data_IF_821913317157
#
_entry.id   IF_821913317157
#
_cell.length_a   1.000
_cell.length_b   1.000
_cell.length_c   1.000
_cell.angle_alpha   90.00
_cell.angle_beta   90.00
_cell.angle_gamma   90.00
#
_symmetry.space_group_name_H-M   'P 1'
#
loop_
_entity.id
_entity.type
_entity.pdbx_description
1 polymer ?
#
# COMPACT_ATOMS: atom_id res chain seq x y z
N UNK A 1 -42.37 -23.78 -24.32
CA UNK A 1 -41.83 -23.03 -25.00
C UNK A 1 -39.98 -22.87 -25.26
N UNK A 2 -39.29 -23.00 -25.90
CA UNK A 2 -38.00 -22.85 -25.73
C UNK A 2 -37.92 -21.67 -26.55
N UNK A 3 -37.17 -20.30 -25.88
CA UNK A 3 -36.49 -19.44 -26.17
C UNK A 3 -34.95 -19.27 -26.31
N UNK A 4 -35.02 -19.44 -27.80
CA UNK A 4 -33.47 -19.32 -28.05
C UNK A 4 -33.27 -18.01 -28.35
N UNK A 5 -32.27 -17.63 -27.21
CA UNK A 5 -31.53 -16.33 -27.44
C UNK A 5 -30.31 -16.15 -28.18
N UNK A 6 -30.54 -15.10 -29.55
CA UNK A 6 -29.79 -15.39 -30.36
C UNK A 6 -28.55 -14.62 -29.84
N UNK A 7 -27.50 -14.87 -29.52
CA UNK A 7 -26.54 -14.28 -29.03
C UNK A 7 -25.51 -13.74 -30.54
N UNK A 8 -26.29 -12.68 -31.02
CA UNK A 8 -25.20 -12.14 -32.34
C UNK A 8 -24.04 -11.45 -32.03
N UNK A 9 -23.02 -12.30 -32.20
CA UNK A 9 -21.67 -11.29 -31.90
C UNK A 9 -21.15 -10.73 -33.05
N UNK A 10 -21.48 -9.40 -32.63
CA UNK A 10 -20.82 -8.09 -33.10
C UNK A 10 -19.32 -7.61 -33.20
N UNK A 11 -18.42 -8.21 -34.13
CA UNK A 11 -16.78 -8.38 -33.80
C UNK A 11 -17.10 -7.15 -34.44
N UNK A 12 -17.03 -5.92 -34.19
CA UNK A 12 -15.84 -4.95 -34.63
C UNK A 12 -14.37 -4.72 -34.14
N UNK A 13 -13.85 -4.94 -35.39
CA UNK A 13 -12.99 -4.88 -35.92
C UNK A 13 -11.86 -3.80 -35.66
N UNK A 14 -11.41 -2.80 -34.73
CA UNK A 14 -10.76 -1.85 -34.07
C UNK A 14 -9.28 -1.49 -35.15
N UNK A 15 -9.40 -1.48 -36.40
CA UNK A 15 -8.05 -0.66 -36.66
C UNK A 15 -7.72 0.49 -36.27
N UNK A 16 -6.75 0.35 -35.13
CA UNK A 16 -6.33 1.37 -34.27
C UNK A 16 -4.72 1.49 -35.02
N UNK A 17 -4.93 1.93 -36.08
CA UNK A 17 -4.31 3.44 -36.75
C UNK A 17 -3.02 4.11 -35.87
N UNK A 18 -2.26 3.28 -35.75
CA UNK A 18 -0.54 3.82 -35.00
C UNK A 18 0.06 4.81 -35.77
N UNK A 19 -0.65 5.98 -35.65
CA UNK A 19 -0.07 7.28 -36.68
C UNK A 19 1.51 7.51 -35.50
N UNK A 20 2.05 6.81 -36.56
CA UNK A 20 3.71 6.87 -35.25
C UNK A 20 4.10 8.64 -35.87
N UNK A 21 3.93 9.47 -34.33
CA UNK A 21 4.35 10.65 -33.99
C UNK A 21 5.92 10.39 -34.22
N UNK A 22 6.02 10.87 -35.14
CA UNK A 22 8.19 10.77 -34.86
C UNK A 22 8.18 12.37 -33.63
N UNK A 23 8.63 11.97 -33.19
CA UNK A 23 9.54 13.16 -31.95
C UNK A 23 10.35 13.47 -33.06
N UNK A 24 10.13 14.83 -34.31
CA UNK A 24 11.19 14.81 -34.63
C UNK A 24 12.24 15.30 -33.57
N UNK A 25 13.34 15.24 -33.20
CA UNK A 25 14.77 15.26 -32.59
C UNK A 25 14.91 16.87 -33.00
N UNK A 26 15.00 17.47 -31.87
CA UNK A 26 15.59 18.73 -31.46
C UNK A 26 16.53 19.33 -32.32
N UNK A 27 16.17 20.56 -33.15
CA UNK A 27 17.20 20.84 -33.91
C UNK A 27 18.13 21.26 -32.87
N UNK A 28 19.83 20.42 -33.83
CA UNK A 28 21.29 20.55 -32.86
C UNK A 28 21.46 22.20 -32.75
N UNK A 29 20.67 23.12 -33.59
CA UNK A 29 21.25 24.20 -34.40
C UNK A 29 20.31 25.45 -33.64
N UNK A 30 19.07 25.22 -32.56
CA UNK A 30 18.24 26.06 -32.00
C UNK A 30 19.12 27.03 -31.26
N UNK A 31 19.79 27.99 -31.46
CA UNK A 31 20.25 29.61 -30.60
C UNK A 31 19.80 30.02 -29.42
N UNK A 32 18.92 29.30 -28.91
CA UNK A 32 18.16 29.18 -27.85
C UNK A 32 17.55 28.42 -26.68
N UNK A 33 19.06 27.42 -26.50
CA UNK A 33 19.08 26.45 -25.27
C UNK A 33 18.88 27.73 -24.39
N UNK A 34 17.25 27.80 -23.58
CA UNK A 34 17.02 27.93 -22.48
C UNK A 34 17.84 26.94 -21.52
N UNK A 35 18.86 27.26 -20.86
CA UNK A 35 19.53 26.20 -19.95
C UNK A 35 18.57 25.10 -19.45
N UNK A 36 18.88 23.86 -20.18
CA UNK A 36 18.59 22.90 -19.99
C UNK A 36 17.89 22.47 -18.65
N UNK A 37 17.02 22.07 -17.89
CA UNK A 37 16.60 22.24 -16.52
C UNK A 37 17.10 20.93 -16.20
N UNK A 38 18.11 20.35 -16.49
CA UNK A 38 19.18 19.25 -15.89
C UNK A 38 19.75 19.99 -15.21
N UNK A 39 20.16 21.22 -14.99
CA UNK A 39 20.80 21.94 -13.78
C UNK A 39 19.52 22.28 -12.59
N UNK A 40 19.67 20.73 -11.85
CA UNK A 40 18.83 21.46 -10.68
C UNK A 40 19.74 22.06 -9.94
N UNK A 41 19.63 23.42 -9.31
CA UNK A 41 20.16 23.86 -8.62
C UNK A 41 21.21 23.19 -7.49
N UNK A 42 22.83 23.26 -7.41
CA UNK A 42 23.39 22.50 -6.82
C UNK A 42 23.06 22.77 -4.93
N UNK A 43 22.23 23.65 -4.94
CA UNK A 43 21.38 23.44 -3.53
C UNK A 43 20.22 22.58 -3.20
N UNK A 44 19.47 22.65 -4.16
CA UNK A 44 18.23 21.75 -4.05
C UNK A 44 18.88 20.25 -4.23
N UNK A 45 19.91 19.69 -4.26
CA UNK A 45 20.61 18.56 -4.13
C UNK A 45 21.70 18.66 -2.77
N UNK A 46 21.81 19.60 -2.53
CA UNK A 46 22.26 19.68 -1.21
C UNK A 46 21.33 19.33 -0.19
N UNK A 47 19.90 19.70 -0.43
CA UNK A 47 18.83 19.57 0.95
C UNK A 47 18.17 18.51 0.31
N UNK A 48 18.31 18.20 -0.93
CA UNK A 48 18.16 16.04 -0.85
C UNK A 48 18.82 15.65 -0.27
N UNK A 49 20.06 15.78 -0.07
CA UNK A 49 21.09 14.72 0.69
C UNK A 49 20.88 15.08 2.24
N UNK A 50 21.03 16.03 2.64
CA UNK A 50 20.53 17.13 3.68
C UNK A 50 19.09 15.74 4.63
N UNK A 51 17.86 15.66 3.81
CA UNK A 51 16.77 15.01 3.76
C UNK A 51 16.98 13.96 3.90
N UNK A 52 17.92 13.16 2.76
CA UNK A 52 17.85 11.76 2.79
C UNK A 52 19.31 11.06 4.05
N UNK A 53 20.01 12.93 4.34
CA UNK A 53 20.87 11.88 5.82
C UNK A 53 19.78 11.78 7.13
N UNK A 54 19.21 12.73 6.82
CA UNK A 54 18.25 12.85 8.33
C UNK A 54 17.08 11.65 8.31
N UNK A 55 16.29 11.48 7.07
CA UNK A 55 15.29 9.76 6.94
C UNK A 55 16.53 8.78 7.69
N UNK A 56 17.41 8.54 7.09
CA UNK A 56 18.59 7.59 7.40
C UNK A 56 19.04 7.54 8.88
N UNK A 57 18.79 8.33 9.81
CA UNK A 57 18.88 8.52 11.00
C UNK A 57 17.45 8.36 11.80
N UNK A 58 16.41 8.32 11.20
CA UNK A 58 14.84 8.12 11.79
C UNK A 58 14.98 6.76 12.39
N UNK A 59 14.48 6.36 13.70
CA UNK A 59 14.06 5.18 14.08
C UNK A 59 13.18 4.42 13.09
N UNK A 60 12.92 3.43 13.16
CA UNK A 60 11.75 2.94 11.79
C UNK A 60 10.62 3.58 12.14
N UNK A 61 9.97 3.74 13.36
CA UNK A 61 8.58 4.01 13.73
C UNK A 61 8.31 5.28 13.05
N UNK A 62 9.59 6.40 13.49
CA UNK A 62 9.62 8.00 12.87
C UNK A 62 9.37 7.47 10.90
N UNK A 63 10.36 6.71 10.80
CA UNK A 63 10.12 6.73 9.02
C UNK A 63 8.83 6.22 8.58
N UNK A 64 7.96 5.52 9.52
CA UNK A 64 6.77 4.86 8.92
C UNK A 64 5.66 6.07 9.34
N UNK A 65 5.44 6.99 10.38
CA UNK A 65 4.94 8.06 10.50
C UNK A 65 5.57 9.43 9.23
N UNK A 66 6.59 9.51 9.18
CA UNK A 66 7.11 10.53 8.20
C UNK A 66 6.70 10.45 6.71
N UNK A 67 6.62 9.36 6.02
CA UNK A 67 6.30 8.57 4.99
C UNK A 67 4.90 8.96 4.94
N UNK A 68 4.03 8.13 5.95
CA UNK A 68 2.42 8.57 6.15
C UNK A 68 2.01 10.13 5.80
N UNK A 69 2.75 11.55 6.53
CA UNK A 69 2.65 12.45 6.38
C UNK A 69 3.44 12.67 4.69
N UNK A 70 4.04 11.91 4.41
CA UNK A 70 4.55 12.70 2.97
C UNK A 70 3.34 12.27 2.14
N UNK A 71 3.00 11.19 2.02
CA UNK A 71 1.91 10.27 1.30
C UNK A 71 -0.01 11.60 1.31
N UNK A 72 0.24 11.37 2.77
CA UNK A 72 -0.90 12.51 2.85
C UNK A 72 -0.74 13.78 1.98
N UNK A 73 0.37 14.39 2.00
CA UNK A 73 0.33 15.46 1.50
C UNK A 73 0.25 16.00 0.19
N UNK A 74 0.94 14.30 -0.43
CA UNK A 74 0.98 14.64 -1.79
C UNK A 74 -0.09 14.00 -2.33
N UNK A 75 -1.28 13.11 -1.63
CA UNK A 75 -2.87 13.16 -2.17
C UNK A 75 -3.47 14.24 -1.95
N UNK A 76 -3.38 15.33 -1.03
CA UNK A 76 -3.99 16.44 -0.71
C UNK A 76 -3.20 17.42 -2.41
N UNK A 77 -2.37 17.28 -2.31
CA UNK A 77 -1.69 18.50 -3.59
C UNK A 77 -2.30 18.04 -4.81
N UNK A 78 -2.64 16.65 -5.05
CA UNK A 78 -3.23 15.80 -5.89
C UNK A 78 -4.55 15.97 -6.04
N UNK A 79 -5.26 16.17 -5.28
CA UNK A 79 -6.49 16.62 -4.85
C UNK A 79 -6.64 17.98 -5.54
N UNK A 80 -6.08 19.11 -5.05
CA UNK A 80 -6.24 20.44 -4.86
C UNK A 80 -6.00 20.68 -6.79
N UNK A 81 -4.67 19.23 -7.33
CA UNK A 81 -4.72 20.00 -8.75
C UNK A 81 -5.50 19.51 -9.71
N UNK A 82 -6.34 18.63 -9.13
CA UNK A 82 -7.86 17.97 -9.65
C UNK A 82 -9.06 19.50 -9.34
N UNK A 83 -8.66 19.80 -8.97
CA UNK A 83 -9.99 20.87 -8.58
C UNK A 83 -10.65 21.08 -7.24
N UNK A 84 -9.99 19.65 -6.69
CA UNK A 84 -10.99 19.54 -5.36
C UNK A 84 -10.22 19.60 -4.15
N UNK A 85 -11.25 21.12 -3.78
CA UNK A 85 -10.21 21.79 -2.69
C UNK A 85 -11.24 21.92 -1.26
N UNK A 86 -12.17 21.49 -1.37
CA UNK A 86 -13.15 21.50 -0.17
C UNK A 86 -12.04 20.07 1.10
N UNK A 87 -12.34 20.90 1.91
CA UNK A 87 -11.13 20.32 2.99
C UNK A 87 -12.07 19.05 3.24
N UNK A 88 -13.23 19.03 4.06
CA UNK A 88 -13.54 17.76 4.51
C UNK A 88 -13.43 16.27 3.49
N UNK A 89 -14.37 17.19 2.24
CA UNK A 89 -13.92 15.95 1.19
C UNK A 89 -12.24 15.23 1.04
N UNK A 90 -11.12 15.92 0.74
CA UNK A 90 -9.93 15.64 1.42
C UNK A 90 -9.84 14.76 2.26
N UNK A 91 -10.17 15.21 3.90
CA UNK A 91 -9.95 14.36 4.64
C UNK A 91 -10.01 13.04 4.96
N UNK A 92 -11.83 13.14 4.14
CA UNK A 92 -12.30 12.16 4.14
C UNK A 92 -11.87 10.80 3.67
N UNK A 93 -11.34 11.23 2.13
CA UNK A 93 -10.25 10.69 0.95
C UNK A 93 -8.96 10.00 1.89
N UNK A 94 -8.70 10.89 1.96
CA UNK A 94 -7.47 10.97 3.15
C UNK A 94 -7.20 9.62 4.56
N UNK A 95 -8.58 9.71 5.02
CA UNK A 95 -8.78 9.06 6.48
C UNK A 95 -9.27 7.35 5.34
N UNK A 96 -9.89 7.19 4.75
CA UNK A 96 -10.24 6.04 4.33
C UNK A 96 -8.92 5.62 3.31
N UNK A 97 -8.08 6.40 2.72
CA UNK A 97 -6.67 5.86 2.63
C UNK A 97 -5.92 4.99 3.65
N UNK A 98 -5.48 6.05 4.84
CA UNK A 98 -5.24 5.32 6.31
C UNK A 98 -5.69 3.86 6.41
N UNK A 99 -6.93 3.55 6.68
CA UNK A 99 -7.76 2.89 6.90
C UNK A 99 -7.66 1.15 6.13
N UNK A 100 -8.03 1.80 4.83
CA UNK A 100 -7.42 0.91 3.66
C UNK A 100 -5.89 0.15 3.83
N UNK A 101 -4.99 1.10 4.36
CA UNK A 101 -3.32 0.60 4.50
C UNK A 101 -3.34 -0.04 5.52
N UNK A 102 -4.48 0.26 6.57
CA UNK A 102 -3.88 -0.31 8.06
C UNK A 102 -4.89 -2.32 7.54
N UNK A 103 -5.80 -2.16 6.93
CA UNK A 103 -6.67 -3.43 6.30
C UNK A 103 -5.52 -3.98 5.91
N UNK A 104 -4.82 -3.27 4.78
CA UNK A 104 -3.98 -4.31 3.94
C UNK A 104 -2.35 -4.96 4.83
N UNK A 105 -2.04 -4.43 6.13
CA UNK A 105 -0.99 -4.66 6.86
C UNK A 105 -1.35 -6.42 7.09
N UNK A 106 -2.17 -7.00 7.17
CA UNK A 106 -2.09 -8.56 7.23
C UNK A 106 -1.55 -9.22 6.23
N UNK A 107 -2.64 -8.40 5.42
CA UNK A 107 -1.76 -9.26 3.96
C UNK A 107 -0.52 -9.13 3.32
N UNK A 108 0.42 -7.81 4.03
CA UNK A 108 1.39 -7.57 3.49
C UNK A 108 2.12 -8.83 4.82
N UNK A 109 1.97 -8.79 6.10
CA UNK A 109 2.35 -10.33 6.61
C UNK A 109 2.38 -11.38 6.16
N UNK A 110 1.41 -11.80 5.45
CA UNK A 110 0.82 -12.78 5.01
C UNK A 110 1.60 -13.34 3.90
N UNK A 111 1.39 -12.28 2.74
CA UNK A 111 2.83 -12.37 1.68
C UNK A 111 4.44 -12.72 2.14
N UNK A 112 4.77 -12.09 3.03
CA UNK A 112 5.82 -11.99 3.19
C UNK A 112 7.11 -13.57 3.46
N UNK A 113 5.69 -14.04 4.70
CA UNK A 113 5.77 -15.61 4.78
C UNK A 113 5.80 -16.52 3.48
N UNK A 114 5.08 -16.37 2.82
CA UNK A 114 5.33 -17.41 1.46
C UNK A 114 6.40 -16.82 0.76
N UNK A 115 6.22 -15.28 0.52
CA UNK A 115 7.91 -15.18 -0.44
C UNK A 115 9.16 -15.77 0.85
N UNK A 116 9.15 -15.46 2.28
CA UNK A 116 10.42 -16.29 2.67
C UNK A 116 10.28 -17.60 2.32
N UNK A 117 8.94 -17.91 2.52
CA UNK A 117 9.03 -19.80 2.47
C UNK A 117 9.71 -20.18 0.88
N UNK A 118 9.51 -19.24 -0.18
CA UNK A 118 9.57 -19.86 -1.70
C UNK A 118 11.27 -19.39 -1.78
N UNK A 119 11.78 -18.57 -1.04
CA UNK A 119 13.01 -17.89 -1.35
C UNK A 119 13.81 -19.07 -1.46
N UNK A 120 14.69 -18.98 -2.01
CA UNK A 120 15.98 -20.42 -2.09
C UNK A 120 16.81 -20.00 -2.04
N UNK A 121 17.19 -19.00 -0.93
CA UNK A 121 18.28 -19.21 0.52
C UNK A 121 17.65 -19.08 2.01
N UNK A 122 16.29 -19.17 1.72
CA UNK A 122 15.92 -19.71 3.18
C UNK A 122 15.89 -21.19 3.74
N UNK A 123 15.15 -21.19 4.53
CA UNK A 123 15.33 -22.61 5.41
C UNK A 123 14.61 -23.73 4.39
N UNK A 124 14.97 -24.74 4.09
CA UNK A 124 14.02 -25.40 3.18
C UNK A 124 12.67 -25.89 4.08
N UNK A 125 11.93 -24.68 3.42
CA UNK A 125 10.22 -24.93 3.93
C UNK A 125 9.47 -25.78 3.23
N UNK A 126 8.78 -27.19 3.68
CA UNK A 126 8.47 -28.37 3.15
C UNK A 126 7.11 -27.79 2.28
N UNK A 127 6.46 -28.17 1.44
CA UNK A 127 5.19 -28.12 0.86
C UNK A 127 3.89 -27.96 1.13
N UNK A 128 3.68 -28.61 2.34
CA UNK A 128 2.66 -28.94 2.94
C UNK A 128 2.56 -27.21 3.65
N UNK A 129 3.63 -26.61 4.18
CA UNK A 129 3.55 -25.47 4.80
C UNK A 129 3.62 -24.29 4.20
N UNK A 130 4.20 -24.74 2.78
CA UNK A 130 4.12 -23.13 1.66
C UNK A 130 2.51 -23.04 1.28
N UNK A 131 1.94 -24.32 1.63
CA UNK A 131 0.30 -24.55 1.28
C UNK A 131 -0.02 -23.52 2.13
N UNK A 132 0.21 -23.99 3.57
CA UNK A 132 -0.88 -23.11 4.32
C UNK A 132 -0.60 -21.61 4.28
N UNK A 133 1.21 -21.42 4.44
CA UNK A 133 1.21 -19.74 3.92
C UNK A 133 0.11 -19.33 3.05
N UNK A 134 -0.47 -19.96 1.68
CA UNK A 134 -0.88 -19.48 0.76
C UNK A 134 -2.49 -19.28 1.16
N UNK A 135 -3.11 -20.29 2.00
CA UNK A 135 -4.01 -20.28 2.12
C UNK A 135 -4.48 -18.84 3.04
N UNK A 136 -3.40 -18.64 4.10
CA UNK A 136 -3.50 -17.66 4.87
C UNK A 136 -3.47 -16.42 4.19
N UNK A 137 -2.63 -16.43 3.55
CA UNK A 137 -2.45 -14.79 2.91
C UNK A 137 -3.65 -15.10 1.18
N UNK A 138 -4.36 -15.71 0.75
CA UNK A 138 -5.48 -15.51 0.30
C UNK A 138 -6.86 -15.02 1.43
N UNK A 139 -6.95 -15.83 2.33
CA UNK A 139 -7.97 -15.53 3.26
C UNK A 139 -7.55 -13.61 3.30
N UNK A 140 -6.67 -13.31 3.85
CA UNK A 140 -6.00 -12.03 4.02
C UNK A 140 -6.34 -11.24 2.85
N UNK A 141 -6.31 -11.59 1.30
CA UNK A 141 -6.72 -11.13 0.46
C UNK A 141 -8.41 -10.72 0.16
N UNK A 142 -9.07 -11.89 0.54
CA UNK A 142 -9.95 -11.73 0.72
C UNK A 142 -11.06 -10.67 1.77
N UNK A 143 -10.55 -10.82 3.42
CA UNK A 143 -10.61 -10.05 4.05
C UNK A 143 -10.63 -8.65 3.47
N UNK A 144 -9.18 -8.35 3.23
CA UNK A 144 -9.13 -6.77 3.12
C UNK A 144 -10.28 -5.95 1.85
N UNK A 145 -10.42 -7.22 0.88
CA UNK A 145 -11.52 -6.78 -0.23
C UNK A 145 -12.97 -6.28 0.16
N UNK A 146 -13.85 -7.38 1.20
CA UNK A 146 -14.59 -7.10 2.03
C UNK A 146 -13.99 -5.40 2.49
N UNK A 147 -12.83 -5.59 3.53
CA UNK A 147 -13.05 -4.04 4.31
C UNK A 147 -13.01 -2.41 3.40
N UNK A 148 -12.18 -3.06 2.15
CA UNK A 148 -12.21 -1.97 1.04
C UNK A 148 -13.71 -1.79 0.75
N UNK A 149 -14.41 -2.46 0.27
CA UNK A 149 -15.63 -2.32 0.20
C UNK A 149 -16.84 -2.06 1.00
N UNK A 150 -16.69 -1.77 1.96
CA UNK A 150 -17.16 -1.09 3.37
C UNK A 150 -16.76 0.15 3.02
N UNK A 151 -15.61 0.63 3.45
CA UNK A 151 -14.62 1.79 2.89
C UNK A 151 -15.38 2.49 1.95
N UNK A 152 -15.50 2.07 1.17
CA UNK A 152 -15.57 2.75 -0.32
C UNK A 152 -17.41 3.01 0.01
N UNK A 153 -18.13 2.22 0.19
CA UNK A 153 -19.33 2.35 0.71
C UNK A 153 -19.99 3.78 2.16
N UNK A 154 -18.97 3.76 2.89
CA UNK A 154 -18.63 4.84 3.96
C UNK A 154 -18.49 5.80 3.32
N UNK A 155 -17.00 6.34 2.38
CA UNK A 155 -17.04 7.01 1.60
C UNK A 155 -18.30 7.47 0.91
N UNK A 156 -18.59 7.05 -0.02
CA UNK A 156 -20.12 7.59 -0.45
C UNK A 156 -21.26 8.30 0.12
N UNK A 157 -21.19 7.05 1.55
CA UNK A 157 -22.11 8.18 2.65
C UNK A 157 -21.48 9.73 3.12
N UNK A 158 -20.29 9.56 3.53
CA UNK A 158 -20.03 10.54 4.05
C UNK A 158 -19.85 11.77 2.93
N UNK A 159 -18.77 11.50 1.48
CA UNK A 159 -19.21 12.90 0.68
C UNK A 159 -19.54 12.66 -0.78
N UNK A 160 -20.43 11.92 -0.76
CA UNK A 160 -21.68 11.58 -2.20
C UNK A 160 -20.71 11.31 -3.10
N UNK A 161 -19.55 11.01 -3.23
CA UNK A 161 -18.52 10.94 -4.87
C UNK A 161 -19.46 10.10 -5.84
N UNK A 162 -20.39 9.08 -5.68
CA UNK A 162 -20.74 8.43 -6.74
C UNK A 162 -21.93 9.63 -7.22
N UNK A 163 -21.96 10.95 -6.58
CA UNK A 163 -23.06 12.03 -7.14
C UNK A 163 -22.21 13.10 -7.85
N UNK A 164 -20.71 12.70 -8.03
CA UNK A 164 -19.45 13.20 -8.79
C UNK A 164 -18.28 12.87 -10.03
N UNK A 165 -19.38 12.67 -11.02
CA UNK A 165 -18.48 11.53 -11.77
C UNK A 165 -17.34 12.42 -11.66
N UNK A 166 -16.87 13.06 -11.73
CA UNK A 166 -15.56 13.89 -11.93
C UNK A 166 -14.38 13.17 -10.86
N UNK A 167 -14.83 13.14 -9.51
CA UNK A 167 -14.38 12.40 -8.20
C UNK A 167 -14.14 11.04 -8.08
N UNK A 168 -15.62 10.26 -8.44
CA UNK A 168 -15.43 8.72 -9.02
C UNK A 168 -14.22 8.73 -10.44
N UNK A 169 -14.18 9.68 -11.40
CA UNK A 169 -13.18 9.01 -11.83
C UNK A 169 -11.80 9.14 -11.36
N UNK A 170 -11.69 10.24 -11.00
CA UNK A 170 -10.46 10.42 -10.38
C UNK A 170 -10.50 9.52 -9.05
N UNK A 171 -10.61 8.91 -8.04
CA UNK A 171 -10.46 7.87 -7.06
C UNK A 171 -10.61 6.80 -8.20
N UNK A 172 -10.95 6.40 -8.70
CA UNK A 172 -10.80 5.53 -9.79
C UNK A 172 -9.25 4.78 -10.35
N UNK A 173 -9.14 6.17 -10.85
CA UNK A 173 -7.52 6.12 -12.19
C UNK A 173 -6.67 6.21 -11.09
N UNK A 174 -6.68 6.67 -9.76
CA UNK A 174 -5.72 6.51 -8.59
C UNK A 174 -5.78 5.54 -8.04
N UNK A 175 -6.72 4.77 -7.85
CA UNK A 175 -6.64 3.37 -7.41
C UNK A 175 -6.37 3.34 -6.00
N UNK A 176 -7.76 4.39 -5.80
CA UNK A 176 -8.46 4.37 -4.13
C UNK A 176 -9.73 3.32 -4.02
N UNK A 177 -10.50 3.64 -5.09
CA UNK A 177 -11.79 2.81 -5.21
C UNK A 177 -11.60 1.64 -6.88
N UNK A 178 -12.30 0.84 -6.84
CA UNK A 178 -12.66 -0.09 -7.07
C UNK A 178 -11.67 -1.03 -7.61
N UNK A 179 -11.81 -2.21 -8.57
CA UNK A 179 -11.03 -3.28 -8.74
C UNK A 179 -9.48 -3.13 -9.17
N UNK A 180 -9.37 -2.32 -9.93
CA UNK A 180 -7.92 -1.67 -10.21
C UNK A 180 -7.48 -1.14 -9.32
N UNK A 181 -7.43 -0.85 -7.82
CA UNK A 181 -7.10 -0.34 -7.17
C UNK A 181 -6.44 -1.48 -6.35
N UNK A 182 -6.55 -2.43 -6.77
CA UNK A 182 -5.44 -3.71 -6.27
C UNK A 182 -4.44 -3.98 -7.24
N UNK A 183 -4.31 -3.55 -8.66
CA UNK A 183 -3.40 -3.85 -9.56
C UNK A 183 -2.55 -2.21 -9.60
N UNK A 184 -2.70 -1.35 -9.49
CA UNK A 184 -2.21 0.17 -9.77
C UNK A 184 -0.79 0.45 -8.51
N UNK A 185 -1.02 -0.98 -7.56
CA UNK A 185 -0.07 -1.26 -6.61
C UNK A 185 -0.66 -0.23 -5.23
N UNK A 186 -0.73 -0.87 -4.36
CA UNK A 186 -1.02 -0.08 -3.18
C UNK A 186 -0.47 1.67 -3.20
N UNK A 187 -1.03 2.44 -3.06
CA UNK A 187 -0.31 3.53 -2.76
C UNK A 187 1.20 3.56 -2.00
N UNK A 188 1.58 2.32 -1.57
CA UNK A 188 2.54 1.75 -0.65
C UNK A 188 4.04 1.03 -2.06
N UNK A 189 3.18 0.98 -2.90
CA UNK A 189 4.34 0.67 -4.64
C UNK A 189 5.59 2.24 -4.48
N UNK A 190 5.27 3.00 -4.25
CA UNK A 190 6.23 3.93 -3.79
C UNK A 190 6.72 3.58 -2.23
N UNK A 191 6.28 2.70 -1.71
CA UNK A 191 7.28 2.22 -0.44
C UNK A 191 7.88 0.80 -0.44
N UNK A 192 7.49 0.65 -1.24
CA UNK A 192 8.11 -0.83 -2.17
C UNK A 192 9.88 -0.75 -2.74
N UNK A 193 10.00 0.54 -3.55
CA UNK A 193 11.02 1.52 -3.62
C UNK A 193 12.05 2.01 -2.27
N UNK A 194 11.25 2.21 -1.51
CA UNK A 194 12.15 2.00 0.05
C UNK A 194 12.21 1.12 1.02
N UNK A 195 11.93 -0.18 0.83
CA UNK A 195 12.19 -1.24 1.62
C UNK A 195 12.80 -2.55 1.31
N UNK A 196 12.94 -2.04 -0.40
CA UNK A 196 13.59 -3.40 -1.52
C UNK A 196 15.44 -2.17 -1.37
N UNK A 197 15.18 -1.15 -1.18
CA UNK A 197 16.79 -0.58 -1.34
C UNK A 197 17.37 -0.16 0.60
N UNK A 198 16.38 -0.99 1.50
CA UNK A 198 16.85 -1.04 2.97
C UNK A 198 17.44 -1.92 3.60
N UNK A 199 17.17 -3.56 3.06
CA UNK A 199 17.32 -4.72 3.22
C UNK A 199 18.74 -5.05 2.82
N UNK A 200 19.30 -4.59 1.61
CA UNK A 200 20.55 -4.90 0.86
C UNK A 200 21.69 -3.99 0.91
N UNK A 201 21.74 -2.90 2.15
CA UNK A 201 23.00 -2.20 2.34
C UNK A 201 23.22 -2.68 3.74
N UNK A 202 23.13 -3.36 4.20
CA UNK A 202 23.39 -4.21 5.71
C UNK A 202 24.29 -5.35 5.59
N UNK A 203 24.98 -5.26 4.96
CA UNK A 203 26.23 -6.03 4.57
C UNK A 203 27.21 -5.93 3.86
N UNK A 204 28.70 -5.09 3.83
CA UNK A 204 29.22 -5.22 2.95
C UNK A 204 30.31 -6.50 2.70
N UNK A 205 29.67 -7.49 1.43
CA UNK A 205 30.77 -8.71 1.73
C UNK A 205 32.17 -8.63 1.91
N UNK A 206 32.38 -8.63 3.06
CA UNK A 206 33.81 -8.93 3.81
C UNK A 206 34.93 -8.83 2.63
N UNK A 207 35.12 -7.43 2.54
CA UNK A 207 36.08 -7.28 2.05
C UNK A 207 37.84 -7.15 2.57
N UNK A 208 38.17 -8.39 2.55
CA UNK A 208 39.79 -8.80 2.25
C UNK A 208 40.46 -8.86 3.85
N UNK A 209 40.14 -10.16 4.23
CA UNK A 209 41.04 -10.52 5.42
C UNK A 209 42.68 -10.58 4.67
N UNK A 210 43.31 -10.09 5.10
CA UNK A 210 44.71 -10.00 4.53
C UNK A 210 45.38 -11.59 5.15
N UNK A 211 45.80 -12.12 4.34
CA UNK A 211 46.74 -13.39 4.84
C UNK A 211 47.70 -13.13 5.05
N UNK A 212 48.41 -12.98 6.37
CA UNK A 212 49.43 -13.12 7.18
C UNK A 212 49.42 -12.95 8.65
N UNK A 213 49.22 -13.36 9.36
CA UNK A 213 49.92 -13.51 10.64
C UNK A 213 49.68 -14.61 10.99
N UNK A 214 50.97 -15.83 11.13
CA UNK A 214 51.49 -16.69 11.91
C UNK A 214 51.87 -15.94 13.10
N UNK A 215 51.04 -16.07 14.32
CA UNK A 215 52.15 -15.25 15.49
C UNK A 215 51.04 -15.91 17.02
N UNK A 216 52.28 -16.63 17.61
CA UNK A 216 51.96 -17.15 18.87
C UNK A 216 51.22 -16.65 20.13
N UNK A 217 50.63 -17.70 20.67
CA UNK A 217 49.92 -18.00 22.05
C UNK A 217 50.47 -16.63 23.07
N UNK A 218 49.02 -16.63 23.89
CA UNK A 218 49.47 -15.77 24.42
C UNK A 218 47.94 -15.52 25.99
N UNK A 219 47.44 -16.46 26.88
CA UNK A 219 46.52 -16.06 27.99
C UNK A 219 46.77 -14.58 28.72
N UNK A 220 45.87 -14.16 29.12
CA UNK A 220 45.66 -13.43 30.04
C UNK A 220 44.08 -12.14 29.74
N UNK A 221 43.23 -11.78 30.45
CA UNK A 221 43.55 -12.14 31.71
C UNK A 221 42.88 -10.41 31.81
N UNK A 222 42.01 -9.62 31.00
CA UNK A 222 41.56 -8.14 31.94
C UNK A 222 40.08 -8.19 31.77
N UNK A 223 39.41 -8.06 33.08
CA UNK A 223 38.25 -7.63 32.65
C UNK A 223 38.05 -6.21 32.78
N UNK A 224 36.83 -5.89 32.25
CA UNK A 224 36.92 -4.59 31.62
C UNK A 224 35.28 -4.25 32.91
N UNK A 225 36.00 -3.08 33.36
CA UNK A 225 35.17 -3.20 34.60
C UNK A 225 33.39 -1.93 33.09
N UNK A 226 32.80 -2.69 34.24
CA UNK A 226 31.05 -1.57 33.91
C UNK A 226 31.06 -0.42 33.73
N UNK A 227 30.41 0.39 33.03
CA UNK A 227 30.55 1.81 32.98
C UNK A 227 29.43 2.30 33.76
N UNK A 228 29.55 2.72 35.14
CA UNK A 228 28.18 3.50 36.04
C UNK A 228 27.71 4.46 35.16
N UNK A 229 25.97 4.22 35.16
CA UNK A 229 25.48 5.11 34.60
C UNK A 229 23.85 4.95 33.25
N UNK A 230 23.76 3.37 33.28
CA UNK A 230 22.92 3.34 32.85
C UNK A 230 21.15 3.88 33.54
N UNK A 231 21.06 4.92 32.86
CA UNK A 231 19.55 5.42 33.43
C UNK A 231 18.53 4.51 33.16
N UNK A 232 17.36 3.92 34.11
CA UNK A 232 16.48 3.04 34.01
C UNK A 232 15.42 3.16 32.50
N UNK A 233 15.33 2.53 31.86
CA UNK A 233 14.41 3.25 30.80
C UNK A 233 13.04 3.28 31.05
N UNK A 234 12.76 4.63 30.65
CA UNK A 234 11.09 5.01 30.96
C UNK A 234 10.30 3.81 31.16
N UNK A 235 9.44 3.68 32.10
CA UNK A 235 8.47 2.84 32.08
C UNK A 235 7.30 3.05 30.84
N UNK A 236 7.48 1.58 30.48
CA UNK A 236 5.95 1.31 28.97
C UNK A 236 5.15 2.27 29.12
N UNK A 237 4.50 3.06 28.05
CA UNK A 237 3.04 3.50 28.40
C UNK A 237 2.31 2.51 28.58
N UNK A 238 1.58 3.04 29.92
CA UNK A 238 0.14 2.21 30.21
C UNK A 238 -0.47 2.02 28.94
N UNK A 239 -0.85 0.62 28.70
CA UNK A 239 -1.97 0.13 27.62
C UNK A 239 -3.25 1.19 27.33
N UNK A 240 -3.51 1.39 26.42
CA UNK A 240 -4.59 2.44 26.01
C UNK A 240 -5.75 1.63 27.04
N UNK A 241 -6.85 2.59 27.62
CA UNK A 241 -7.60 2.11 27.58
C UNK A 241 -8.74 1.06 26.62
N UNK A 242 -8.88 -0.17 26.84
CA UNK A 242 -9.76 -0.95 26.13
C UNK A 242 -11.09 -0.04 25.74
N UNK A 243 -11.04 -0.20 24.11
CA UNK A 243 -11.89 0.63 23.44
C UNK A 243 -13.30 0.21 24.18
N UNK A 244 -14.02 1.10 24.39
CA UNK A 244 -15.47 0.62 25.07
C UNK A 244 -16.25 -0.22 23.67
N UNK A 245 -16.62 -1.62 24.60
CA UNK A 245 -17.30 -2.56 23.82
C UNK A 245 -18.37 -1.37 22.91
N UNK A 246 -18.62 -2.02 21.19
CA UNK A 246 -19.51 -1.64 20.47
C UNK A 246 -20.78 -1.79 21.29
N UNK A 247 -21.87 -1.01 21.06
CA UNK A 247 -23.01 -0.61 22.01
C UNK A 247 -23.69 -1.66 21.29
N UNK A 248 -24.29 -2.25 22.28
CA UNK A 248 -24.89 -4.14 21.94
C UNK A 248 -25.93 -3.00 20.99
N UNK A 249 -26.60 -3.73 19.98
CA UNK A 249 -27.95 -3.37 19.47
C UNK A 249 -28.92 -3.22 20.19
N UNK A 250 -29.62 -2.04 20.29
CA UNK A 250 -31.09 -2.04 21.09
C UNK A 250 -31.97 -2.98 20.83
N UNK A 251 -32.34 -3.76 21.53
CA UNK A 251 -33.47 -4.68 21.56
C UNK A 251 -34.98 -4.39 20.40
N UNK A 252 -34.95 -4.79 19.46
CA UNK A 252 -35.83 -4.74 18.35
C UNK A 252 -36.63 -5.27 19.19
N UNK A 253 -38.09 -4.81 19.38
CA UNK A 253 -39.13 -5.01 20.19
C UNK A 253 -39.81 -5.84 19.18
N UNK A 254 -40.81 -7.22 19.69
CA UNK A 254 -41.59 -8.06 19.37
C UNK A 254 -42.28 -6.99 18.36
N UNK A 255 -42.33 -7.28 16.92
CA UNK A 255 -43.64 -7.36 16.34
C UNK A 255 -43.52 -7.48 14.69
N UNK A 256 -44.20 -8.26 14.33
CA UNK A 256 -45.06 -8.76 12.87
C UNK A 256 -44.19 -9.74 12.25
N UNK A 257 -44.62 -11.18 12.83
CA UNK A 257 -44.37 -12.52 11.60
C UNK A 257 -45.08 -11.59 10.61
N UNK A 258 -44.49 -11.21 9.14
CA UNK A 258 -45.07 -11.11 7.74
C UNK A 258 -44.97 -12.84 7.19
N UNK A 259 -45.85 -13.58 7.30
CA UNK A 259 -45.85 -15.17 6.58
C UNK A 259 -45.79 -14.98 5.38
N UNK A 260 -44.53 -14.60 4.10
CA UNK A 260 -44.55 -14.70 2.81
C UNK A 260 -44.79 -16.14 2.36
N UNK A 261 -46.27 -15.98 1.91
CA UNK A 261 -46.72 -17.39 0.88
C UNK A 261 -45.90 -17.15 -0.11
N UNK A 262 -45.40 -18.29 -0.74
CA UNK A 262 -44.80 -17.92 -1.94
C UNK A 262 -45.97 -18.25 -3.11
N UNK A 263 -45.79 -17.47 -4.57
CA UNK A 263 -46.64 -17.68 -5.33
C UNK A 263 -47.23 -19.17 -5.69
N UNK A 264 -48.05 -19.47 -5.85
CA UNK A 264 -48.71 -20.86 -6.55
C UNK A 264 -47.97 -20.71 -7.71
N UNK A 265 -47.17 -21.77 -7.85
CA UNK A 265 -46.91 -22.68 -9.45
C UNK A 265 -47.73 -22.88 -10.44
N UNK A 266 -47.91 -22.13 -11.68
CA UNK A 266 -48.93 -22.79 -12.55
C UNK A 266 -48.44 -23.73 -13.30
N UNK A 267 -49.92 -24.52 -12.81
CA UNK A 267 -49.78 -25.68 -13.53
C UNK A 267 -49.72 -26.27 -14.99
N UNK A 268 -48.74 -26.98 -15.63
CA UNK A 268 -48.82 -27.13 -17.27
C UNK A 268 -49.75 -27.51 -17.41
N UNK A 269 -50.32 -27.10 -18.30
CA UNK A 269 -51.44 -27.91 -19.49
C UNK A 269 -50.75 -28.51 -19.87
N UNK A 270 -51.12 -30.48 -20.45
CA UNK A 270 -50.88 -30.87 -21.08
C UNK A 270 -51.75 -30.67 -22.85
#
# INVERSE_FOLDING_TARGET
MKHRVSIRALVAVFTVGMAATGYAQPDPNEPNKKANPGDMNAEVMKQMQAEAARFARMTPAEREVAMQQMMQQMLRMSLTRAGFTDKAVQDAILQMVADQEKAREPVRVAANKVFMAIEPAGNQVNSATIGNYLEDYLAAVEDAKVQRDIATQTLDQKISFSKVPKLKAWLVVNGIIGDAAWFTGGIAMTGMMAATSLVKFQTPPNAARPAGAAGAAGAAGAAVAAPPGAAAPPAAPAAPPAAPAPNAPAALDDGVVVVVTPPATPAARR
#
